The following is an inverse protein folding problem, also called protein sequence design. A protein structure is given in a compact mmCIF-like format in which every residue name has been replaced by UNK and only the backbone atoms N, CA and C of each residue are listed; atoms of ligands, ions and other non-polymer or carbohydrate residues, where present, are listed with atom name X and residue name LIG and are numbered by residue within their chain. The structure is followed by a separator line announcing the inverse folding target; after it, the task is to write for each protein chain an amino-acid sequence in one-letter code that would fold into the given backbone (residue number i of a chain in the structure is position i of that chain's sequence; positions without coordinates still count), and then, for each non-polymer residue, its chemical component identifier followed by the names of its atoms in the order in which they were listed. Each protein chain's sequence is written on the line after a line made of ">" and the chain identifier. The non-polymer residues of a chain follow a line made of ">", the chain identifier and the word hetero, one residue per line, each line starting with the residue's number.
data_IF_198393006363
#
_entry.id   IF_198393006363
#
_cell.length_a   1.000
_cell.length_b   1.000
_cell.length_c   1.000
_cell.angle_alpha   90.00
_cell.angle_beta   90.00
_cell.angle_gamma   90.00
#
_symmetry.space_group_name_H-M   'P 1'
#
loop_
_entity.id
_entity.type
_entity.pdbx_description
1 polymer ?
#
# COMPACT_ATOMS: atom_id res chain seq x y z
N UNK A 1 -5.56 -0.91 -0.01
CA UNK A 1 -4.46 -0.42 1.25
C UNK A 1 -3.50 -0.21 0.03
N UNK A 2 -3.32 1.27 -0.70
CA UNK A 2 -2.19 1.58 -1.49
C UNK A 2 -0.41 1.02 -1.17
N UNK A 3 0.54 0.09 -1.48
CA UNK A 3 1.39 -0.04 -0.79
C UNK A 3 2.84 0.53 -0.92
N UNK A 4 4.01 -0.14 -0.46
CA UNK A 4 4.98 0.17 0.22
C UNK A 4 5.02 1.71 0.66
N UNK A 5 6.37 2.74 0.39
CA UNK A 5 6.00 4.03 0.76
C UNK A 5 4.83 5.15 0.24
N UNK A 6 3.96 4.52 -0.72
CA UNK A 6 2.44 5.32 -1.03
C UNK A 6 1.52 4.88 -0.16
N UNK A 7 2.19 4.48 0.98
CA UNK A 7 0.92 4.00 2.22
C UNK A 7 -0.04 5.15 2.37
N UNK A 8 -1.47 5.48 2.71
CA UNK A 8 -1.28 7.31 2.77
C UNK A 8 -2.04 6.35 4.78
N UNK A 9 -1.11 6.89 5.33
CA UNK A 9 -0.97 6.63 6.72
C UNK A 9 -1.99 8.15 7.56
N UNK A 10 -2.52 8.66 6.40
CA UNK A 10 -3.39 9.63 7.36
C UNK A 10 -4.80 8.91 7.26
N UNK A 11 -5.15 8.44 6.09
CA UNK A 11 -6.36 7.27 5.89
C UNK A 11 -6.68 5.72 7.09
N UNK A 12 -4.93 5.40 6.80
CA UNK A 12 -5.24 4.33 7.87
C UNK A 12 -5.20 4.87 9.03
N UNK A 13 -4.77 5.87 9.72
CA UNK A 13 -5.06 6.36 10.87
C UNK A 13 -6.73 6.84 11.25
N UNK A 14 -7.27 7.46 10.48
CA UNK A 14 -8.79 7.37 10.37
C UNK A 14 -9.50 6.85 9.95
N UNK A 15 -9.58 5.45 9.60
CA UNK A 15 -9.87 3.42 9.50
C UNK A 15 -9.42 3.35 10.66
N UNK A 16 -8.42 3.08 11.17
CA UNK A 16 -8.41 3.03 12.84
C UNK A 16 -9.29 3.55 14.10
N UNK A 17 -9.51 5.15 13.91
CA UNK A 17 -9.76 5.49 14.77
C UNK A 17 -11.69 5.99 14.89
N UNK A 18 -11.66 5.50 13.59
CA UNK A 18 -13.27 4.65 13.35
C UNK A 18 -13.51 3.51 13.84
N UNK A 19 -12.37 2.75 13.91
CA UNK A 19 -13.02 1.16 14.14
C UNK A 19 -12.58 1.34 15.65
N UNK A 20 -12.08 2.36 16.64
CA UNK A 20 -11.76 2.35 17.83
C UNK A 20 -12.93 3.26 18.28
N UNK A 21 -14.24 3.93 17.75
CA UNK A 21 -15.12 4.70 17.97
C UNK A 21 -16.62 3.58 17.66
N UNK A 22 -16.32 2.25 17.31
CA UNK A 22 -17.30 1.44 17.51
C UNK A 22 -17.95 1.22 15.88
N UNK A 23 -17.27 2.34 14.78
CA UNK A 23 -18.51 2.52 13.83
C UNK A 23 -17.73 1.38 12.78
N UNK A 24 -17.11 0.40 13.02
CA UNK A 24 -16.70 -0.33 11.68
C UNK A 24 -16.48 -1.42 12.78
N UNK A 25 -17.03 -3.11 11.95
CA UNK A 25 -17.34 -4.15 12.54
C UNK A 25 -16.66 -5.01 10.66
N UNK A 26 -16.54 -6.12 11.17
CA UNK A 26 -16.06 -7.40 10.07
C UNK A 26 -15.42 -6.63 8.57
N UNK A 27 -14.65 -5.49 8.75
CA UNK A 27 -13.85 -5.19 7.46
C UNK A 27 -12.43 -5.40 7.27
N UNK A 28 -12.51 -6.58 6.28
CA UNK A 28 -11.30 -7.30 5.43
C UNK A 28 -10.51 -6.38 4.89
N UNK A 29 -9.45 -6.14 5.23
CA UNK A 29 -8.08 -5.37 4.58
C UNK A 29 -7.39 -6.02 3.72
N UNK A 30 -6.63 -5.40 2.63
CA UNK A 30 -5.88 -6.25 1.84
C UNK A 30 -4.77 -5.41 1.72
N UNK A 31 -3.67 -5.56 1.37
CA UNK A 31 -2.54 -5.04 0.79
C UNK A 31 -1.46 -6.26 0.33
N UNK A 32 -0.63 -5.52 -0.69
CA UNK A 32 0.39 -6.29 -0.88
C UNK A 32 1.60 -6.65 0.28
N UNK A 33 2.14 -5.08 0.92
CA UNK A 33 2.82 -4.68 1.58
C UNK A 33 2.60 -3.36 1.71
N UNK A 34 2.53 -2.88 3.09
CA UNK A 34 3.45 -1.57 3.72
C UNK A 34 4.35 -1.01 3.90
N UNK A 35 5.24 0.21 4.19
CA UNK A 35 5.61 0.67 4.92
C UNK A 35 5.11 1.46 5.88
N UNK A 36 5.96 1.60 7.07
CA UNK A 36 5.50 2.24 8.36
C UNK A 36 4.64 1.33 9.16
N UNK A 37 3.74 2.21 9.90
CA UNK A 37 3.25 1.31 10.64
C UNK A 37 1.98 1.04 9.89
N UNK A 38 1.34 -0.20 10.56
CA UNK A 38 0.32 -1.12 10.42
C UNK A 38 -0.27 -1.44 11.68
N UNK A 39 -1.40 -0.57 12.40
CA UNK A 39 -2.13 -0.28 13.36
C UNK A 39 -3.20 -1.12 13.21
N UNK A 40 -3.91 -1.41 12.22
CA UNK A 40 -4.70 -1.92 11.79
C UNK A 40 -4.81 -3.21 12.09
N UNK A 41 -3.73 -4.37 11.81
CA UNK A 41 -3.19 -5.26 12.14
C UNK A 41 -2.73 -5.52 13.76
N UNK A 42 -2.80 -4.72 14.50
CA UNK A 42 -2.87 -4.77 16.23
C UNK A 42 -4.46 -5.87 16.44
N UNK A 43 -3.78 -6.41 17.62
CA UNK A 43 -4.98 -7.49 18.41
C UNK A 43 -5.89 -6.18 19.08
N UNK A 44 -5.74 -5.20 19.33
CA UNK A 44 -7.25 -4.10 19.76
C UNK A 44 -8.08 -4.19 18.61
N UNK A 45 -7.53 -4.73 17.19
CA UNK A 45 -8.96 -4.00 16.00
C UNK A 45 -9.28 -5.80 15.89
N UNK A 46 -9.18 -7.12 16.64
CA UNK A 46 -9.87 -8.39 16.96
C UNK A 46 -11.12 -8.11 16.60
N UNK A 47 -11.60 -8.83 15.52
CA UNK A 47 -13.38 -8.84 15.33
C UNK A 47 -13.76 -7.53 14.81
N UNK A 48 -12.60 -6.33 14.35
CA UNK A 48 -13.12 -5.27 14.06
C UNK A 48 -12.55 -5.49 12.42
N UNK A 49 -11.68 -5.86 12.43
CA UNK A 49 -10.54 -5.81 11.44
C UNK A 49 -9.79 -6.91 10.94
N UNK A 50 -9.95 -7.82 9.94
CA UNK A 50 -9.19 -8.79 9.41
C UNK A 50 -8.43 -8.49 7.89
N UNK A 51 -7.08 -8.97 8.54
CA UNK A 51 -5.65 -8.06 7.54
C UNK A 51 -5.43 -9.96 6.57
N UNK A 52 -5.49 -9.42 5.05
CA UNK A 52 -4.95 -10.50 3.95
C UNK A 52 -3.71 -10.04 3.49
N UNK A 53 -2.67 -10.18 4.01
CA UNK A 53 -1.41 -9.41 3.35
C UNK A 53 -0.65 -10.54 2.16
N UNK A 54 -0.54 -10.19 1.00
CA UNK A 54 0.65 -10.75 -0.03
C UNK A 54 1.54 -10.99 0.19
N UNK A 55 2.26 -10.26 0.66
CA UNK A 55 3.08 -10.04 1.26
C UNK A 55 3.44 -9.72 2.66
N UNK A 56 4.75 -10.49 3.31
CA UNK A 56 4.33 -10.27 4.63
C UNK A 56 5.46 -9.70 5.18
N UNK A 57 5.52 -8.28 5.21
CA UNK A 57 6.06 -7.35 6.08
C UNK A 57 7.25 -7.26 7.35
N UNK A 58 7.54 -6.35 7.47
CA UNK A 58 8.42 -6.50 9.07
C UNK A 58 7.41 -6.17 10.04
N UNK A 59 5.99 -5.25 9.66
CA UNK A 59 5.53 -4.34 10.09
C UNK A 59 4.18 -5.03 10.61
N UNK A 60 3.93 -6.41 9.74
CA UNK A 60 2.89 -7.24 10.18
C UNK A 60 3.54 -8.85 10.27
N UNK A 61 4.96 -8.69 10.61
CA UNK A 61 5.04 -10.33 10.60
C UNK A 61 5.00 -10.99 12.22
N UNK A 62 4.64 -9.64 13.60
CA UNK A 62 4.54 -10.12 14.35
C UNK A 62 2.96 -10.54 14.06
N UNK A 63 2.56 -9.71 14.13
CA UNK A 63 0.42 -10.42 14.13
C UNK A 63 0.30 -11.34 12.83
N UNK A 64 1.21 -11.43 12.15
CA UNK A 64 1.17 -12.60 11.06
C UNK A 64 1.13 -14.34 12.00
N UNK A 65 2.14 -13.92 13.05
CA UNK A 65 2.76 -15.38 13.43
C UNK A 65 1.64 -15.38 15.08
N UNK A 66 1.07 -14.30 15.45
CA UNK A 66 0.29 -14.46 16.34
C UNK A 66 -1.30 -14.37 16.45
N UNK A 67 -1.73 -14.76 14.38
CA UNK A 67 -2.90 -15.07 13.80
C UNK A 67 -3.44 -14.05 13.85
N UNK A 68 -3.56 -12.93 13.82
CA UNK A 68 -4.34 -11.31 13.82
C UNK A 68 -3.80 -10.80 12.00
N UNK A 69 -3.11 -11.48 11.27
CA UNK A 69 -3.22 -11.08 9.97
C UNK A 69 -3.07 -12.38 9.18
N UNK A 70 -3.39 -12.91 8.01
CA UNK A 70 -3.50 -14.00 7.22
C UNK A 70 -2.18 -13.50 6.40
N UNK A 71 -1.49 -14.05 5.65
CA UNK A 71 -0.69 -14.25 4.46
C UNK A 71 -1.24 -15.45 3.31
N UNK A 72 -1.72 -14.39 2.50
CA UNK A 72 -2.40 -15.28 1.07
C UNK A 72 -1.06 -15.25 -0.08
N UNK A 73 -0.42 -16.42 0.15
CA UNK A 73 0.88 -16.82 -1.02
C UNK A 73 0.33 -17.10 -2.34
N UNK A 74 1.00 -16.07 -3.02
CA UNK A 74 0.63 -15.67 -4.32
C UNK A 74 2.17 -14.97 -4.95
N UNK A 75 2.17 -15.23 -6.17
CA UNK A 75 3.40 -14.56 -6.89
C UNK A 75 3.14 -13.21 -7.18
N UNK A 76 4.19 -12.22 -6.92
CA UNK A 76 3.69 -10.72 -7.21
C UNK A 76 3.55 -10.43 -8.93
N UNK A 77 3.94 -10.97 -9.93
CA UNK A 77 2.52 -11.10 -10.80
C UNK A 77 1.67 -11.35 -11.29
N UNK A 78 0.77 -12.20 -10.05
CA UNK A 78 -0.46 -12.75 -10.24
C UNK A 78 -1.19 -12.13 -9.53
N UNK A 79 -0.84 -11.25 -8.34
CA UNK A 79 -1.50 -10.39 -7.30
C UNK A 79 -2.34 -9.70 -8.53
N UNK A 80 -2.35 -9.10 -9.21
CA UNK A 80 -3.25 -7.71 -10.11
C UNK A 80 -4.15 -9.28 -10.91
N UNK A 81 -3.84 -10.14 -11.38
CA UNK A 81 -4.99 -11.12 -11.83
C UNK A 81 -5.81 -11.51 -10.88
N UNK A 82 -5.11 -11.85 -9.46
CA UNK A 82 -6.39 -12.72 -8.32
C UNK A 82 -7.23 -11.31 -8.12
N UNK A 83 -7.11 -10.11 -7.93
CA UNK A 83 -7.73 -8.82 -7.73
C UNK A 83 -8.71 -8.84 -8.83
N UNK A 84 -8.69 -8.84 -10.10
CA UNK A 84 -9.30 -8.53 -11.34
C UNK A 84 -10.50 -10.16 -11.26
N UNK A 85 -9.74 -11.01 -10.79
CA UNK A 85 -10.87 -12.31 -11.20
C UNK A 85 -12.08 -12.04 -9.90
N UNK A 86 -11.93 -10.78 -9.16
CA UNK A 86 -13.17 -10.49 -8.42
C UNK A 86 -13.14 -11.98 -7.53
N UNK A 87 -12.63 -12.99 -6.79
CA UNK A 87 -12.60 -13.88 -6.05
C UNK A 87 -12.28 -13.43 -4.78
N UNK A 88 -11.49 -12.05 -4.42
CA UNK A 88 -11.35 -10.82 -3.50
C UNK A 88 -11.91 -9.79 -3.93
N UNK A 89 -13.37 -9.18 -3.59
CA UNK A 89 -13.55 -8.41 -4.20
C UNK A 89 -12.91 -6.86 -3.12
N UNK A 90 -13.03 -5.63 -4.09
CA UNK A 90 -12.51 -4.73 -3.39
C UNK A 90 -13.84 -3.50 -3.51
N UNK A 91 -14.24 -2.93 -2.15
CA UNK A 91 -15.09 -1.95 -2.26
C UNK A 91 -14.40 -1.05 -2.21
N UNK A 92 -13.38 -0.89 -1.36
CA UNK A 92 -12.76 0.73 -1.52
C UNK A 92 -11.47 0.48 -1.58
N UNK A 93 -10.84 1.28 -2.00
CA UNK A 93 -9.83 1.53 -2.39
C UNK A 93 -9.30 3.13 -2.08
N UNK A 94 -8.02 2.84 -1.20
CA UNK A 94 -7.52 3.96 -0.38
C UNK A 94 -5.86 3.31 -1.07
N UNK A 95 -5.60 4.86 -1.61
CA UNK A 95 -4.51 5.44 -2.36
C UNK A 95 -4.10 6.87 -2.61
N UNK A 96 -2.54 6.89 -2.55
CA UNK A 96 -2.11 8.29 -2.41
C UNK A 96 -1.78 8.44 -3.61
N UNK A 97 -1.49 9.59 -4.57
CA UNK A 97 -1.18 10.42 -5.68
C UNK A 97 -0.61 11.46 -5.59
N UNK A 98 0.19 11.68 -6.58
CA UNK A 98 0.81 13.00 -6.68
C UNK A 98 -0.43 14.37 -7.63
N UNK A 99 -0.20 15.45 -6.84
CA UNK A 99 -1.10 16.45 -7.46
C UNK A 99 -1.59 15.94 -9.19
N UNK A 100 -2.41 16.68 -9.67
CA UNK A 100 -2.54 16.62 -10.91
C UNK A 100 -2.00 17.65 -12.16
N UNK A 101 -1.92 17.11 -13.09
CA UNK A 101 -1.39 17.79 -13.99
C UNK A 101 -2.44 18.81 -14.64
N UNK A 102 -2.27 19.66 -15.42
CA UNK A 102 -3.04 20.52 -16.21
C UNK A 102 -4.21 19.74 -17.08
N UNK A 103 -3.81 18.53 -17.39
CA UNK A 103 -4.82 18.04 -17.80
C UNK A 103 -5.75 17.22 -17.32
N UNK A 104 -5.35 17.04 -15.62
CA UNK A 104 -5.84 15.86 -14.72
C UNK A 104 -5.45 14.85 -14.36
N UNK A 105 -4.84 14.75 -15.23
CA UNK A 105 -3.89 12.94 -14.62
C UNK A 105 -2.75 13.38 -13.15
N UNK A 106 -3.10 12.34 -12.76
CA UNK A 106 -2.35 11.67 -11.34
C UNK A 106 -1.21 10.66 -11.17
N UNK A 107 -0.65 10.68 -10.49
CA UNK A 107 0.62 9.40 -10.36
C UNK A 107 0.30 8.58 -9.31
N UNK A 108 0.29 7.22 -9.87
CA UNK A 108 0.40 6.40 -8.46
C UNK A 108 1.75 6.53 -7.40
N UNK A 109 2.37 7.14 -7.80
CA UNK A 109 3.94 7.37 -7.47
C UNK A 109 4.96 5.93 -7.49
N UNK A 110 5.47 5.59 -6.02
CA UNK A 110 6.39 4.55 -6.02
C UNK A 110 5.85 3.08 -6.32
N UNK A 111 4.47 2.82 -6.51
CA UNK A 111 3.95 1.47 -6.29
C UNK A 111 2.86 1.49 -6.95
N UNK A 112 3.21 1.16 -8.58
CA UNK A 112 2.13 0.60 -9.47
C UNK A 112 1.34 -0.61 -9.06
N UNK A 113 2.12 -1.46 -8.89
CA UNK A 113 2.29 -3.25 -8.51
C UNK A 113 0.50 -3.50 -8.41
N UNK A 114 -0.16 -3.73 -7.01
CA UNK A 114 -1.51 -4.33 -7.02
C UNK A 114 -2.45 -2.94 -7.22
N UNK A 115 -2.03 -2.36 -6.57
CA UNK A 115 -2.63 -0.85 -6.63
C UNK A 115 -3.70 -0.39 -8.00
N UNK A 116 -2.96 -0.40 -9.70
CA UNK A 116 -3.74 -0.47 -10.64
C UNK A 116 -5.20 -1.36 -10.76
N UNK A 117 -4.36 -2.24 -10.51
CA UNK A 117 -5.96 -3.30 -10.57
C UNK A 117 -6.66 -2.91 -9.29
N UNK A 118 -6.53 -2.93 -8.47
CA UNK A 118 -7.17 -2.16 -7.22
C UNK A 118 -8.22 -1.05 -7.05
N UNK A 119 -7.84 -0.03 -7.81
CA UNK A 119 -8.23 1.28 -8.58
C UNK A 119 -9.14 0.64 -9.71
N UNK A 120 -8.99 0.18 -10.64
CA UNK A 120 -9.71 -0.43 -11.58
C UNK A 120 -11.19 -1.52 -11.02
N UNK A 121 -10.71 -1.71 -10.18
CA UNK A 121 -11.91 -2.75 -9.61
C UNK A 121 -12.48 -2.71 -8.16
N UNK A 122 -12.33 -1.70 -7.34
CA UNK A 122 -12.95 -0.80 -6.72
C UNK A 122 -14.28 -0.62 -6.79
N UNK A 123 -15.22 -0.64 -6.07
CA UNK A 123 -16.39 0.14 -6.46
C UNK A 123 -16.36 1.56 -5.53
N UNK A 124 -15.19 1.85 -4.74
CA UNK A 124 -15.19 3.32 -4.10
C UNK A 124 -13.86 3.61 -4.21
N UNK A 125 -12.98 4.32 -5.29
CA UNK A 125 -11.65 4.95 -5.00
C UNK A 125 -11.35 6.29 -3.91
N UNK A 126 -10.82 6.04 -3.06
CA UNK A 126 -10.57 7.25 -1.77
C UNK A 126 -9.15 7.34 -2.36
N UNK A 127 -8.81 8.35 -2.38
CA UNK A 127 -6.99 9.01 -2.96
C UNK A 127 -6.82 10.28 -1.68
N UNK A 128 -5.61 10.57 -1.34
CA UNK A 128 -4.79 11.39 -0.99
C UNK A 128 -3.93 12.12 -2.02
N UNK A 129 -4.14 13.26 -2.34
CA UNK A 129 -3.26 13.91 -2.87
C UNK A 129 -2.20 14.68 -2.51
N UNK A 130 -1.04 14.30 -2.43
CA UNK A 130 0.32 14.42 -1.69
C UNK A 130 1.44 15.21 -2.79
N UNK A 131 1.72 15.97 -2.26
CA UNK A 131 2.62 17.09 -3.42
C UNK A 131 4.21 15.84 -2.87
N UNK A 132 4.30 15.00 -2.23
CA UNK A 132 5.60 14.30 -2.18
C UNK A 132 5.96 13.07 -2.79
N UNK A 133 4.41 12.86 -3.27
CA UNK A 133 4.84 11.26 -4.01
C UNK A 133 5.22 11.62 -5.63
N UNK A 134 6.13 11.06 -6.13
CA UNK A 134 6.77 11.30 -7.00
C UNK A 134 6.04 10.88 -8.08
N UNK A 135 6.30 12.12 -9.59
CA UNK A 135 5.36 11.65 -10.84
C UNK A 135 6.21 10.34 -11.47
N UNK A 136 5.64 8.78 -11.57
CA UNK A 136 5.76 8.43 -12.46
C UNK A 136 5.17 8.26 -13.70
N UNK A 137 5.80 7.19 -14.72
CA UNK A 137 5.17 7.50 -15.93
C UNK A 137 4.38 6.07 -16.42
N UNK A 138 3.55 5.55 -17.39
CA UNK A 138 3.42 4.50 -17.52
C UNK A 138 1.77 4.13 -16.98
N UNK A 139 2.11 2.90 -16.31
CA UNK A 139 0.88 2.26 -15.96
C UNK A 139 0.54 3.36 -14.38
N UNK A 140 1.40 3.91 -13.75
CA UNK A 140 1.44 4.74 -12.69
C UNK A 140 0.02 5.59 -13.09
N UNK A 141 0.36 6.18 -14.16
CA UNK A 141 -0.72 7.16 -14.49
C UNK A 141 -2.34 7.12 -14.63
N UNK A 142 -3.12 7.48 -13.71
CA UNK A 142 -4.73 7.57 -13.85
C UNK A 142 -5.52 8.99 -13.89
N UNK A 143 -6.75 8.70 -14.45
CA UNK A 143 -6.96 10.27 -14.06
C UNK A 143 -7.38 10.94 -12.86
N UNK A 144 -7.63 11.85 -12.55
CA UNK A 144 -8.35 12.42 -11.75
C UNK A 144 -9.83 12.10 -10.94
N UNK A 145 -10.28 11.85 -12.13
CA UNK A 145 -11.66 11.42 -12.04
C UNK A 145 -12.41 10.00 -11.95
N UNK A 146 -10.38 9.02 -11.90
CA UNK A 146 -10.80 7.63 -11.11
C UNK A 146 -10.97 7.70 -9.66
N UNK A 147 -11.04 8.77 -9.19
CA UNK A 147 -10.88 9.15 -8.14
C UNK A 147 -11.84 9.86 -7.32
N UNK A 148 -12.64 8.65 -6.56
CA UNK A 148 -14.46 8.98 -5.92
C UNK A 148 -14.00 10.54 -4.90
N UNK A 149 -13.31 9.95 -4.22
CA UNK A 149 -13.09 11.19 -2.57
C UNK A 149 -11.94 11.15 -2.76
N UNK A 150 -11.47 12.66 -2.52
CA UNK A 150 -10.12 13.09 -2.48
C UNK A 150 -10.18 13.96 -1.40
N UNK A 151 -9.22 13.80 -0.56
CA UNK A 151 -8.55 14.55 0.06
C UNK A 151 -6.63 15.23 0.05
N UNK A 152 -6.19 16.42 0.35
CA UNK A 152 -5.16 17.06 0.09
C UNK A 152 -4.38 16.94 1.86
N UNK A 153 -3.26 16.41 1.42
CA UNK A 153 -2.03 15.65 2.78
C UNK A 153 -0.74 16.26 2.31
N UNK A 154 0.33 16.49 3.17
CA UNK A 154 1.75 17.03 2.69
C UNK A 154 2.96 16.46 3.64
N UNK A 155 2.18 15.13 4.23
CA UNK A 155 3.42 14.35 5.10
C UNK A 155 3.81 13.54 4.10
N UNK A 156 5.32 13.89 4.16
CA UNK A 156 6.61 13.11 3.91
C UNK A 156 5.92 11.25 3.66
N UNK A 157 6.65 10.95 2.64
CA UNK A 157 7.20 9.23 2.32
C UNK A 157 8.20 9.08 3.07
N UNK A 158 7.47 7.72 3.36
CA UNK A 158 8.29 6.67 4.42
C UNK A 158 9.16 6.55 3.35
N UNK A 159 10.60 6.85 4.19
CA UNK A 159 11.83 6.81 3.33
C UNK A 159 13.00 5.19 3.98
N UNK A 160 13.26 4.49 2.85
CA UNK A 160 14.24 3.27 3.51
C UNK A 160 15.39 3.65 4.32
N UNK A 161 15.57 3.57 5.34
CA UNK A 161 17.14 3.74 5.58
C UNK A 161 17.92 2.78 4.87
N UNK A 162 19.19 2.89 4.45
CA UNK A 162 19.93 2.30 4.10
C UNK A 162 21.00 1.27 5.17
N UNK A 163 21.09 0.45 5.44
CA UNK A 163 21.70 -0.49 5.90
C UNK A 163 22.87 -0.02 6.12
N UNK A 164 23.62 -0.31 6.64
CA UNK A 164 24.95 -0.19 7.13
C UNK A 164 25.91 -1.22 6.38
N UNK A 165 26.52 -0.85 5.50
CA UNK A 165 27.31 -2.00 4.60
C UNK A 165 28.47 -2.79 5.58
N UNK A 166 28.25 -3.96 5.42
CA UNK A 166 29.19 -5.00 5.77
C UNK A 166 30.75 -4.78 4.68
N UNK A 167 31.52 -5.64 5.45
CA UNK A 167 32.72 -5.66 4.35
C UNK A 167 32.23 -6.64 3.70
N UNK A 168 31.36 -7.92 3.74
CA UNK A 168 30.90 -9.11 2.87
C UNK A 168 29.91 -8.27 1.64
N UNK A 169 29.03 -7.11 1.85
CA UNK A 169 28.69 -6.54 1.05
C UNK A 169 29.02 -5.50 -0.12
N UNK A 170 30.47 -4.97 0.47
CA UNK A 170 31.27 -4.54 -0.11
C UNK A 170 32.62 -5.51 -1.05
N UNK A 171 32.70 -5.99 -0.41
CA UNK A 171 33.38 -7.65 -1.53
C UNK A 171 32.01 -7.62 -2.75
N UNK A 172 31.30 -8.13 -2.25
CA UNK A 172 30.26 -8.81 -3.03
C UNK A 172 30.22 -7.40 -4.61
N UNK A 173 29.67 -6.11 -3.78
CA UNK A 173 29.77 -5.18 -4.82
C UNK A 173 30.95 -4.89 -5.57
N UNK A 174 31.88 -5.13 -4.97
CA UNK A 174 33.03 -5.30 -5.95
C UNK A 174 33.52 -6.17 -7.21
N UNK A 175 32.88 -7.39 -6.67
CA UNK A 175 33.45 -8.53 -7.35
C UNK A 175 32.30 -8.73 -8.28
N UNK A 176 30.76 -8.15 -8.35
CA UNK A 176 30.03 -8.25 -9.29
C UNK A 176 30.48 -6.65 -10.28
N UNK A 177 30.93 -5.58 -9.68
CA UNK A 177 31.54 -4.35 -10.18
C UNK A 177 32.42 -4.41 -11.33
N UNK A 178 33.18 -6.07 -10.91
CA UNK A 178 34.45 -6.44 -12.27
C UNK A 178 33.95 -7.27 -13.25
N UNK A 179 32.84 -7.67 -13.55
CA UNK A 179 31.96 -8.18 -14.46
C UNK A 179 31.49 -7.26 -14.99
N UNK A 180 31.15 -5.91 -14.82
CA UNK A 180 31.14 -4.75 -15.78
C UNK A 180 32.09 -3.88 -16.28
#
# INVERSE_FOLDING_TARGET
>A
IHSVACAPQGLIQALCNRGRAGELKDVKLQHLHTEGSAPYSEAEFEGIFSLESYFVGSNVRKQTQAGYADYVPVHLSETQKLIRSGIHPIDVAMIQVCPPDKHGFVSMGTSVDATLAAVQNAKTVIGVINPNVPRAWGDAIIKLSDIDIFCEDNTPLIEAHPASLTEQDIAIGRNAASLI
#
